data_IF_937476195667
#
_entry.id   IF_937476195667
#
_cell.length_a   1.000
_cell.length_b   1.000
_cell.length_c   1.000
_cell.angle_alpha   90.00
_cell.angle_beta   90.00
_cell.angle_gamma   90.00
#
_symmetry.space_group_name_H-M   'P 1'
#
loop_
_entity.id
_entity.type
_entity.pdbx_description
1 polymer ?
#
# COMPACT_ATOMS: atom_id res chain seq x y z
N UNK A 1 -8.35 8.03 -27.67
CA UNK A 1 -7.81 9.65 -27.38
C UNK A 1 -6.76 9.56 -26.15
N UNK A 2 -5.83 10.30 -26.67
CA UNK A 2 -4.03 10.38 -26.05
C UNK A 2 -4.07 11.57 -24.98
N UNK A 3 -2.89 11.07 -24.01
CA UNK A 3 -2.46 11.83 -22.72
C UNK A 3 -1.95 13.05 -23.29
N UNK A 4 -1.56 12.60 -24.52
CA UNK A 4 -1.02 14.35 -25.55
C UNK A 4 -2.14 15.59 -25.47
N UNK A 5 -3.44 15.36 -25.12
CA UNK A 5 -4.45 16.45 -25.20
C UNK A 5 -3.86 16.92 -23.74
N UNK A 6 -3.27 16.53 -22.73
CA UNK A 6 -3.15 17.31 -21.61
C UNK A 6 -1.72 18.09 -21.66
N UNK A 7 -0.91 17.43 -22.61
CA UNK A 7 0.69 18.34 -22.43
C UNK A 7 0.30 19.81 -22.77
N UNK A 8 1.42 20.46 -22.16
CA UNK A 8 1.24 21.72 -22.20
C UNK A 8 2.81 22.17 -23.28
N UNK A 9 2.34 22.65 -24.90
CA UNK A 9 3.28 23.13 -25.47
C UNK A 9 4.49 22.21 -25.73
N UNK A 10 5.44 22.43 -25.85
CA UNK A 10 6.85 21.35 -26.29
C UNK A 10 7.07 20.79 -25.27
N UNK A 11 5.89 20.52 -24.26
CA UNK A 11 6.14 19.36 -23.23
C UNK A 11 5.70 17.93 -24.15
N UNK A 12 6.94 16.70 -23.23
CA UNK A 12 7.93 15.61 -24.24
C UNK A 12 7.24 14.47 -23.38
N UNK A 13 6.61 13.57 -23.78
CA UNK A 13 6.63 11.86 -22.68
C UNK A 13 7.58 11.59 -22.83
N UNK A 14 8.25 11.08 -21.77
CA UNK A 14 9.49 10.02 -21.27
C UNK A 14 9.34 8.80 -21.14
N UNK A 15 8.29 8.51 -20.48
CA UNK A 15 8.14 7.12 -20.02
C UNK A 15 6.51 7.22 -20.06
N UNK A 16 6.04 6.16 -19.87
CA UNK A 16 4.46 5.63 -19.45
C UNK A 16 4.22 4.57 -19.11
N UNK A 17 3.35 5.16 -18.18
CA UNK A 17 3.02 3.37 -17.39
C UNK A 17 1.20 3.25 -17.77
N UNK A 18 0.98 2.47 -17.85
CA UNK A 18 -0.95 2.01 -18.51
C UNK A 18 -1.40 0.68 -17.49
N UNK A 19 -1.91 0.81 -16.66
CA UNK A 19 -3.00 0.61 -15.81
C UNK A 19 -4.14 0.87 -15.74
N UNK A 20 -4.94 0.93 -14.51
CA UNK A 20 -6.34 1.61 -14.02
C UNK A 20 -6.39 3.15 -14.52
N UNK A 21 -5.10 3.68 -13.80
CA UNK A 21 -4.51 4.68 -14.33
C UNK A 21 -3.75 5.22 -15.61
N UNK A 22 -3.43 5.75 -16.55
CA UNK A 22 -2.38 6.14 -17.46
C UNK A 22 -1.47 7.39 -16.54
N UNK A 23 -0.63 7.02 -16.77
CA UNK A 23 0.62 7.62 -16.25
C UNK A 23 1.94 8.09 -16.95
N UNK A 24 2.17 9.23 -17.26
CA UNK A 24 3.15 9.83 -17.90
C UNK A 24 4.04 10.74 -16.86
N UNK A 25 5.54 10.42 -17.40
CA UNK A 25 6.74 10.95 -16.71
C UNK A 25 7.16 11.73 -18.54
N UNK A 26 7.17 13.19 -17.68
CA UNK A 26 7.52 14.18 -19.18
C UNK A 26 8.93 15.09 -18.96
N UNK A 27 9.15 15.82 -19.48
CA UNK A 27 10.32 17.01 -19.21
C UNK A 27 10.00 17.84 -18.06
N UNK A 28 8.40 17.98 -17.43
CA UNK A 28 8.54 18.80 -16.64
C UNK A 28 8.02 18.44 -15.47
N UNK A 29 6.67 17.13 -15.52
CA UNK A 29 6.30 16.34 -14.43
C UNK A 29 5.89 15.30 -14.21
N UNK A 30 5.83 14.74 -13.61
CA UNK A 30 4.52 13.39 -13.65
C UNK A 30 3.02 13.98 -13.22
N UNK A 31 2.70 13.23 -14.67
CA UNK A 31 0.86 13.47 -14.61
C UNK A 31 -0.20 11.99 -14.90
N UNK A 32 -0.87 11.80 -14.91
CA UNK A 32 -2.02 10.78 -14.57
C UNK A 32 -3.40 11.12 -14.68
N UNK A 33 -3.82 10.15 -15.82
CA UNK A 33 -5.28 10.01 -15.99
C UNK A 33 -6.00 8.92 -15.46
N UNK A 34 -7.51 9.17 -15.14
CA UNK A 34 -8.14 7.60 -15.07
C UNK A 34 -8.43 7.24 -17.13
N UNK A 35 -7.82 5.74 -16.98
CA UNK A 35 -7.80 5.12 -18.09
C UNK A 35 -9.38 4.92 -18.79
N UNK A 36 -10.34 5.13 -17.87
CA UNK A 36 -12.28 4.65 -17.79
C UNK A 36 -12.29 5.90 -18.28
N UNK A 37 -11.95 7.80 -18.19
CA UNK A 37 -12.02 8.69 -18.17
C UNK A 37 -10.84 9.14 -18.71
N UNK A 38 -10.49 9.35 -19.96
CA UNK A 38 -9.29 9.98 -20.38
C UNK A 38 -9.46 11.32 -20.72
N UNK A 39 -10.57 12.00 -20.53
CA UNK A 39 -11.17 13.42 -20.92
C UNK A 39 -11.11 14.31 -19.11
N UNK A 40 -10.76 13.64 -18.14
CA UNK A 40 -10.82 13.89 -16.95
C UNK A 40 -9.66 15.31 -16.93
N UNK A 41 -9.55 15.75 -16.05
CA UNK A 41 -8.19 16.89 -15.67
C UNK A 41 -7.39 15.99 -15.65
N UNK A 42 -5.96 15.88 -15.52
CA UNK A 42 -4.89 15.26 -14.95
C UNK A 42 -4.54 15.37 -13.52
N UNK A 43 -4.55 14.66 -13.12
CA UNK A 43 -3.59 14.79 -11.68
C UNK A 43 -1.99 15.63 -11.98
N UNK A 44 -1.33 16.11 -11.53
CA UNK A 44 -0.32 16.45 -11.81
C UNK A 44 0.79 16.98 -10.48
N UNK A 45 1.80 15.98 -10.75
CA UNK A 45 2.93 16.66 -9.54
C UNK A 45 4.37 16.96 -10.42
N UNK A 46 4.72 18.15 -9.58
CA UNK A 46 6.13 18.45 -10.06
C UNK A 46 7.02 17.75 -9.74
N UNK A 47 8.12 17.87 -10.09
CA UNK A 47 9.10 17.33 -9.18
C UNK A 47 9.99 17.69 -8.04
N UNK A 48 9.85 18.89 -8.10
CA UNK A 48 10.01 19.71 -7.05
C UNK A 48 9.16 19.38 -5.76
N UNK A 49 8.25 18.95 -5.82
CA UNK A 49 6.65 18.26 -5.33
C UNK A 49 7.68 17.19 -4.34
N UNK A 50 8.20 16.22 -5.69
CA UNK A 50 8.38 14.74 -4.91
C UNK A 50 9.87 14.92 -4.24
N UNK A 51 9.47 14.29 -2.77
CA UNK A 51 10.49 14.60 -2.04
C UNK A 51 11.11 13.05 -2.54
N UNK A 52 10.43 12.05 -2.32
CA UNK A 52 11.03 10.94 -2.82
C UNK A 52 10.14 9.60 -3.56
N UNK A 53 10.79 8.59 -3.80
CA UNK A 53 9.61 7.51 -4.63
C UNK A 53 10.26 6.24 -3.75
N UNK A 54 9.43 5.76 -2.75
CA UNK A 54 9.91 4.53 -1.67
C UNK A 54 8.94 3.34 -2.36
N UNK A 55 9.32 2.49 -2.56
CA UNK A 55 8.86 1.12 -2.69
C UNK A 55 8.23 0.34 -0.86
N UNK A 56 7.04 0.23 -0.80
CA UNK A 56 5.99 0.34 -0.08
C UNK A 56 5.73 -1.57 0.17
N UNK A 57 6.08 -2.41 1.41
CA UNK A 57 5.23 -3.28 1.39
C UNK A 57 3.68 -3.17 1.90
N UNK A 58 3.34 -3.51 1.33
CA UNK A 58 1.32 -3.57 1.12
C UNK A 58 1.53 -4.30 2.36
N UNK A 59 0.78 -3.77 3.25
CA UNK A 59 -0.12 -4.60 4.38
C UNK A 59 -1.09 -4.23 5.10
N UNK A 60 -2.08 -5.14 4.98
CA UNK A 60 -3.62 -4.84 5.21
C UNK A 60 -3.32 -5.07 7.04
N UNK A 61 -3.39 -3.92 7.32
CA UNK A 61 -3.47 -3.59 8.83
C UNK A 61 -4.66 -4.86 9.99
N UNK A 62 -5.81 -5.46 8.61
CA UNK A 62 -6.84 -5.72 9.06
C UNK A 62 -5.85 -7.33 10.00
N UNK A 63 -5.50 -7.68 9.05
CA UNK A 63 -4.78 -8.96 9.83
C UNK A 63 -3.77 -9.45 10.64
N UNK A 64 -3.08 -8.13 10.79
CA UNK A 64 -2.11 -7.58 12.24
C UNK A 64 -3.09 -7.69 13.05
N UNK A 65 -4.31 -6.35 13.38
CA UNK A 65 -5.39 -6.05 14.46
C UNK A 65 -5.63 -7.89 14.70
N UNK A 66 -6.25 -8.43 14.10
CA UNK A 66 -6.56 -10.04 14.04
C UNK A 66 -5.65 -10.89 14.85
N UNK A 67 -4.44 -10.78 14.64
CA UNK A 67 -3.24 -11.41 15.28
C UNK A 67 -3.29 -10.84 16.49
N UNK A 68 -3.09 -9.87 16.55
CA UNK A 68 -2.70 -8.98 18.38
C UNK A 68 -4.07 -9.21 18.58
N UNK A 69 -5.20 -9.50 18.27
CA UNK A 69 -6.21 -9.75 19.17
C UNK A 69 -6.34 -11.24 19.48
N UNK A 70 -6.15 -12.23 18.40
CA UNK A 70 -5.88 -13.51 19.30
C UNK A 70 -4.84 -13.57 19.84
N UNK A 71 -3.72 -13.19 20.36
CA UNK A 71 -2.66 -12.93 21.01
C UNK A 71 -3.33 -12.53 22.31
N UNK A 72 -3.66 -11.57 22.76
CA UNK A 72 -4.40 -10.67 23.73
C UNK A 72 -5.36 -11.93 24.17
N UNK A 73 -6.67 -12.28 23.44
CA UNK A 73 -7.60 -12.86 23.87
C UNK A 73 -6.72 -14.64 24.27
N UNK A 74 -5.85 -15.25 24.04
CA UNK A 74 -5.05 -16.46 24.05
C UNK A 74 -4.38 -16.11 25.63
N UNK A 75 -4.08 -14.74 25.87
CA UNK A 75 -3.18 -14.44 27.15
C UNK A 75 -4.44 -14.27 28.37
N UNK A 76 -5.29 -13.64 27.52
CA UNK A 76 -6.38 -12.61 29.27
C UNK A 76 -7.37 -14.28 29.44
N UNK A 77 -7.91 -14.60 28.02
CA UNK A 77 -9.14 -15.82 28.42
C UNK A 77 -8.85 -16.70 29.68
N UNK A 78 -7.81 -17.56 29.49
CA UNK A 78 -7.13 -18.71 30.39
C UNK A 78 -7.10 -18.25 31.68
N UNK A 79 -6.22 -16.60 32.14
CA UNK A 79 -6.24 -16.10 33.04
C UNK A 79 -7.76 -15.37 33.68
N UNK A 80 -8.51 -14.69 33.24
CA UNK A 80 -10.26 -15.16 33.30
C UNK A 80 -10.58 -16.27 33.98
N UNK A 81 -10.37 -17.12 33.30
CA UNK A 81 -10.78 -18.87 33.80
C UNK A 81 -10.67 -19.65 34.68
N UNK A 82 -8.78 -19.41 34.88
CA UNK A 82 -8.35 -19.43 36.14
C UNK A 82 -8.95 -19.08 37.25
N UNK A 83 -9.31 -17.98 37.30
CA UNK A 83 -10.11 -16.98 38.58
C UNK A 83 -11.14 -17.45 38.63
N UNK A 84 -12.22 -17.74 37.98
CA UNK A 84 -13.26 -18.27 37.61
C UNK A 84 -13.39 -19.87 38.40
N UNK A 85 -13.07 -19.78 39.70
CA UNK A 85 -12.64 -20.94 40.45
C UNK A 85 -13.52 -22.19 39.86
N UNK A 86 -12.80 -23.18 39.12
CA UNK A 86 -13.37 -24.58 38.97
C UNK A 86 -13.56 -24.55 37.02
N UNK A 87 -12.55 -24.31 36.43
CA UNK A 87 -12.63 -24.72 35.16
C UNK A 87 -10.92 -25.11 34.87
N UNK A 88 -11.14 -26.41 34.95
CA UNK A 88 -9.71 -27.64 34.49
C UNK A 88 -9.22 -26.98 33.42
N UNK A 89 -7.17 -27.02 34.02
CA UNK A 89 -6.43 -26.57 33.18
C UNK A 89 -6.38 -26.91 31.63
N UNK A 90 -6.66 -28.00 31.34
CA UNK A 90 -6.76 -29.21 30.17
C UNK A 90 -7.78 -28.53 29.17
N UNK A 91 -9.23 -27.62 29.25
CA UNK A 91 -9.69 -26.77 28.39
C UNK A 91 -9.01 -25.58 28.23
N UNK A 92 -8.29 -24.56 28.97
CA UNK A 92 -7.73 -23.19 29.08
C UNK A 92 -6.41 -23.24 28.53
N UNK A 93 -5.53 -24.57 28.48
CA UNK A 93 -4.59 -24.85 27.95
C UNK A 93 -4.88 -24.86 25.86
N UNK A 94 -6.28 -26.09 25.47
CA UNK A 94 -6.32 -26.39 24.64
C UNK A 94 -6.96 -24.84 23.93
N UNK A 95 -7.93 -23.57 24.63
CA UNK A 95 -7.84 -22.28 23.96
C UNK A 95 -7.06 -21.83 23.58
N UNK A 96 -5.59 -21.76 24.41
CA UNK A 96 -4.77 -20.73 24.35
C UNK A 96 -4.07 -21.17 22.91
N UNK A 97 -3.80 -22.56 22.89
CA UNK A 97 -2.92 -23.34 21.93
C UNK A 97 -4.13 -23.06 20.48
N UNK A 98 -5.10 -23.02 20.59
CA UNK A 98 -6.30 -22.69 19.27
C UNK A 98 -5.95 -21.22 18.77
N UNK A 99 -6.34 -20.21 19.81
CA UNK A 99 -5.71 -18.62 19.44
C UNK A 99 -4.46 -18.37 19.39
N UNK A 100 -3.54 -19.26 19.96
CA UNK A 100 -1.79 -18.88 19.52
C UNK A 100 -1.64 -19.17 17.74
N UNK A 101 -2.56 -20.53 17.38
CA UNK A 101 -2.41 -20.86 16.03
C UNK A 101 -2.92 -19.84 15.06
N UNK A 102 -4.28 -19.24 15.59
CA UNK A 102 -4.62 -18.61 14.63
C UNK A 102 -4.02 -17.06 14.50
N UNK A 103 -3.32 -16.10 15.72
CA UNK A 103 -2.38 -15.60 16.00
C UNK A 103 -1.60 -15.11 15.13
N UNK A 104 -1.00 -16.63 15.04
CA UNK A 104 0.52 -16.99 13.75
C UNK A 104 -0.34 -16.86 12.15
N UNK A 105 -1.54 -18.00 12.46
CA UNK A 105 -1.67 -17.38 10.90
C UNK A 105 -2.64 -16.19 10.65
N UNK A 106 -3.18 -15.37 11.11
CA UNK A 106 -3.59 -14.63 10.85
C UNK A 106 -1.86 -13.46 10.64
N UNK A 107 -0.83 -13.56 11.26
CA UNK A 107 0.35 -12.65 11.16
C UNK A 107 1.06 -13.14 9.94
N UNK A 108 1.29 -14.62 9.79
CA UNK A 108 1.84 -14.76 8.00
C UNK A 108 0.73 -14.45 6.78
N UNK A 109 -0.92 -14.09 7.39
CA UNK A 109 -1.94 -13.79 6.24
C UNK A 109 -0.84 -12.24 6.21
N UNK A 110 -1.07 -11.70 7.19
CA UNK A 110 -0.53 -10.38 7.27
C UNK A 110 0.75 -10.01 6.49
N UNK A 111 1.96 -10.45 6.80
CA UNK A 111 3.16 -10.20 5.71
C UNK A 111 2.81 -11.10 4.49
N UNK A 112 2.05 -11.45 3.82
CA UNK A 112 1.34 -11.76 2.45
C UNK A 112 0.50 -10.75 2.41
N UNK A 113 -0.46 -9.55 3.00
CA UNK A 113 -1.45 -9.33 2.91
C UNK A 113 -1.87 -8.20 1.58
N UNK A 114 -0.46 -7.63 1.04
CA UNK A 114 -0.78 -6.52 0.17
C UNK A 114 0.58 -6.92 -0.67
N UNK A 115 0.35 -6.72 -2.31
CA UNK A 115 1.61 -6.98 -3.05
C UNK A 115 2.61 -5.54 -2.80
N UNK A 116 3.68 -5.13 -2.93
CA UNK A 116 4.26 -4.56 -2.79
C UNK A 116 4.19 -3.81 -3.67
N UNK A 117 3.96 -1.90 -3.38
CA UNK A 117 3.27 -0.87 -4.57
C UNK A 117 4.36 0.37 -4.37
N UNK A 118 5.10 0.86 -4.95
CA UNK A 118 5.62 2.73 -5.46
C UNK A 118 4.68 3.68 -4.71
N UNK A 119 5.14 3.99 -3.61
CA UNK A 119 4.39 5.82 -3.65
C UNK A 119 5.75 6.62 -3.92
N UNK A 120 4.77 7.73 -4.35
CA UNK A 120 5.43 8.91 -4.49
C UNK A 120 4.88 9.55 -3.21
N UNK A 121 6.04 10.42 -2.52
CA UNK A 121 6.14 11.07 -1.34
C UNK A 121 6.55 12.33 -1.48
N UNK A 122 6.26 13.52 -0.61
CA UNK A 122 5.74 15.07 -1.17
C UNK A 122 6.05 16.01 -0.21
N UNK A 123 6.26 17.24 0.06
CA UNK A 123 6.68 18.37 1.14
C UNK A 123 4.93 18.39 1.31
N UNK A 124 4.01 17.99 0.70
CA UNK A 124 2.77 18.46 0.73
C UNK A 124 1.59 17.58 1.23
N UNK A 125 2.09 17.07 2.72
CA UNK A 125 1.56 16.24 3.76
C UNK A 125 1.26 14.96 3.53
N UNK A 126 0.57 13.80 4.33
CA UNK A 126 0.45 12.34 4.14
C UNK A 126 -0.98 12.25 3.27
N UNK A 127 -1.78 13.21 3.24
CA UNK A 127 -3.13 12.91 2.53
C UNK A 127 -3.00 13.24 0.84
N UNK A 128 -2.12 13.82 0.61
CA UNK A 128 -1.68 14.04 -0.76
C UNK A 128 -1.31 12.96 -1.94
N UNK A 129 -0.80 12.58 -0.87
CA UNK A 129 0.65 11.01 -1.40
C UNK A 129 -0.15 10.02 -1.52
N UNK A 130 -0.86 9.76 -0.66
CA UNK A 130 -2.00 7.88 -0.58
C UNK A 130 -2.66 8.12 -1.35
N UNK A 131 -2.79 8.83 -2.61
CA UNK A 131 -3.46 8.47 -3.61
C UNK A 131 -2.71 8.04 -4.61
N UNK A 132 -1.37 8.23 -4.47
CA UNK A 132 -0.18 8.25 -5.94
C UNK A 132 0.49 7.27 -5.15
N UNK A 133 0.44 5.85 -6.09
CA UNK A 133 0.34 4.50 -6.22
C UNK A 133 0.54 3.79 -7.34
N UNK A 134 1.78 2.87 -7.53
CA UNK A 134 2.00 2.13 -8.71
C UNK A 134 2.01 1.03 -8.20
N UNK A 135 1.70 -0.18 -8.59
CA UNK A 135 1.85 -1.71 -8.51
C UNK A 135 3.57 -1.66 -8.73
N UNK A 136 4.27 -3.14 -7.85
CA UNK A 136 5.45 -3.51 -7.70
C UNK A 136 5.22 -4.22 -9.26
N UNK A 137 5.05 -3.54 -10.90
CA UNK A 137 5.39 -4.43 -11.69
C UNK A 137 6.62 -3.59 -12.64
N UNK A 138 7.16 -5.26 -13.55
CA UNK A 138 8.56 -4.64 -14.34
C UNK A 138 8.40 -3.26 -15.30
N UNK A 139 7.15 -2.55 -15.89
CA UNK A 139 6.40 -1.78 -16.23
C UNK A 139 6.69 -0.21 -15.62
N UNK A 140 5.94 -0.42 -13.73
CA UNK A 140 5.79 0.69 -13.14
C UNK A 140 7.30 0.70 -12.70
N UNK A 141 8.29 -0.44 -12.97
CA UNK A 141 9.52 -0.01 -12.39
C UNK A 141 10.34 0.74 -13.02
N UNK A 142 10.53 0.65 -14.56
CA UNK A 142 11.17 1.26 -15.42
C UNK A 142 10.19 2.65 -15.54
N UNK A 143 8.74 2.88 -15.53
CA UNK A 143 8.11 3.90 -15.14
C UNK A 143 9.00 5.28 -13.90
N UNK A 144 8.94 4.30 -12.68
CA UNK A 144 9.74 5.02 -11.41
C UNK A 144 11.18 5.12 -11.66
N UNK A 145 11.89 4.16 -12.27
CA UNK A 145 13.01 4.57 -12.85
C UNK A 145 13.74 5.84 -13.66
N UNK A 146 12.28 5.95 -14.60
CA UNK A 146 12.55 7.43 -15.57
C UNK A 146 12.51 8.55 -14.76
N UNK A 147 11.33 8.56 -13.54
CA UNK A 147 11.11 9.56 -12.55
C UNK A 147 12.54 9.50 -11.93
N UNK A 148 12.73 9.35 -11.41
CA UNK A 148 13.71 9.33 -10.19
C UNK A 148 15.02 9.66 -11.02
N UNK A 149 15.44 9.09 -12.21
CA UNK A 149 16.64 10.33 -12.92
C UNK A 149 16.33 11.68 -13.56
N UNK A 150 15.26 12.21 -12.98
CA UNK A 150 14.97 13.56 -12.70
C UNK A 150 14.68 14.36 -11.63
N UNK A 151 14.79 13.47 -10.83
CA UNK A 151 14.91 14.39 -9.27
C UNK A 151 16.33 14.52 -9.13
#
# INVERSE_FOLDING_TARGET
MSVETHLHGDESVQARYQGDWVWCCTDRRVLRVPAAVPDEAPDTLAYDEIERVSLVAGRDVRYLVGALTAVLLATLVPALLMGLANVDVVPASALSGGLGLTALAGFVRWLRSREPYYQFQGATGPDTTTDWRLPDDEAAAAFVEAVRRRL
#
